data_IF_408531491492
#
_entry.id   IF_408531491492
#
_cell.length_a   1.000
_cell.length_b   1.000
_cell.length_c   1.000
_cell.angle_alpha   90.00
_cell.angle_beta   90.00
_cell.angle_gamma   90.00
#
_symmetry.space_group_name_H-M   'P 1'
#
loop_
_entity.id
_entity.type
_entity.pdbx_description
1 polymer ?
#
# COMPACT_ATOMS: atom_id res chain seq x y z
N UNK A 1 -24.48 -53.36 5.16
CA UNK A 1 -22.91 -52.92 4.67
C UNK A 1 -21.66 -53.36 3.82
N UNK A 2 -21.79 -52.10 3.51
CA UNK A 2 -20.45 -52.19 2.47
C UNK A 2 -19.47 -50.57 3.01
N UNK A 3 -18.64 -50.76 3.15
CA UNK A 3 -17.24 -50.16 3.57
C UNK A 3 -16.49 -50.06 2.37
N UNK A 4 -16.48 -48.55 1.76
CA UNK A 4 -15.69 -48.30 0.84
C UNK A 4 -14.60 -47.46 1.06
N UNK A 5 -13.55 -48.00 0.91
CA UNK A 5 -12.00 -47.73 1.18
C UNK A 5 -11.64 -46.64 0.27
N UNK A 6 -11.77 -45.59 0.94
CA UNK A 6 -11.24 -44.61 -0.04
C UNK A 6 -9.42 -44.54 0.24
N UNK A 7 -9.02 -44.74 -0.78
CA UNK A 7 -7.44 -44.56 -0.58
C UNK A 7 -6.83 -43.25 -1.10
N UNK A 8 -6.30 -42.71 -0.27
CA UNK A 8 -5.36 -41.19 -0.17
C UNK A 8 -4.13 -41.87 -0.96
N UNK A 9 -3.81 -41.26 -2.64
CA UNK A 9 -2.83 -41.34 -3.21
C UNK A 9 -1.86 -40.33 -2.49
N UNK A 10 -1.15 -40.19 -2.32
CA UNK A 10 -0.29 -39.29 -1.79
C UNK A 10 0.86 -39.28 -2.39
N UNK A 11 0.90 -38.34 -3.80
CA UNK A 11 2.22 -37.99 -4.81
C UNK A 11 3.10 -37.26 -4.50
N UNK A 12 4.20 -37.89 -3.84
CA UNK A 12 5.38 -37.36 -2.95
C UNK A 12 6.35 -36.94 -4.71
N UNK A 13 6.47 -35.52 -4.72
CA UNK A 13 6.90 -35.15 -5.82
C UNK A 13 8.36 -34.47 -5.07
N UNK A 14 9.14 -35.61 -5.19
CA UNK A 14 10.68 -35.30 -4.96
C UNK A 14 11.41 -34.53 -5.84
N UNK A 15 11.93 -33.70 -5.28
CA UNK A 15 12.88 -32.76 -5.79
C UNK A 15 13.99 -33.03 -5.37
N UNK A 16 14.94 -33.22 -6.38
CA UNK A 16 16.64 -33.54 -5.91
C UNK A 16 17.07 -32.20 -5.30
N UNK A 17 17.23 -32.35 -3.58
CA UNK A 17 18.05 -31.52 -3.14
C UNK A 17 19.45 -31.32 -3.46
N UNK A 18 20.03 -30.61 -4.41
CA UNK A 18 21.53 -30.38 -4.29
C UNK A 18 21.94 -29.90 -2.99
N UNK A 19 22.21 -30.46 -2.15
CA UNK A 19 23.11 -29.92 -1.27
C UNK A 19 24.14 -29.25 -1.46
N UNK A 20 23.80 -27.70 -1.31
CA UNK A 20 24.65 -26.57 -1.59
C UNK A 20 26.17 -26.69 -0.51
N UNK A 21 27.58 -27.16 -1.28
CA UNK A 21 28.89 -27.55 -0.36
C UNK A 21 28.55 -25.80 0.30
N UNK A 22 29.21 -26.20 1.76
CA UNK A 22 29.35 -24.97 2.84
C UNK A 22 30.64 -24.63 2.41
N UNK A 23 30.54 -23.35 1.10
CA UNK A 23 31.53 -22.45 1.32
C UNK A 23 31.52 -21.86 2.61
N UNK A 24 32.87 -21.94 3.57
CA UNK A 24 33.52 -21.26 4.31
C UNK A 24 33.32 -20.01 4.52
N UNK A 25 31.78 -19.56 4.87
CA UNK A 25 31.69 -17.96 5.11
C UNK A 25 32.78 -17.48 6.12
N UNK A 26 34.19 -17.33 5.76
CA UNK A 26 35.12 -16.49 6.72
C UNK A 26 34.20 -15.32 6.98
N UNK A 27 33.78 -15.56 8.08
CA UNK A 27 32.93 -14.07 9.16
C UNK A 27 34.34 -13.07 9.41
N UNK A 28 34.66 -12.52 8.62
CA UNK A 28 34.94 -11.21 8.52
C UNK A 28 34.01 -10.05 8.56
N UNK A 29 33.59 -9.21 9.57
CA UNK A 29 32.88 -8.07 9.82
C UNK A 29 32.51 -7.02 8.45
N UNK A 30 32.20 -7.42 7.57
CA UNK A 30 31.77 -6.76 6.41
C UNK A 30 30.69 -6.30 6.87
N UNK A 31 30.69 -4.58 7.40
CA UNK A 31 29.26 -4.26 7.66
C UNK A 31 29.06 -3.37 5.85
N UNK A 32 27.91 -4.55 5.88
CA UNK A 32 27.48 -4.47 4.43
C UNK A 32 26.72 -3.00 4.12
N UNK A 33 27.69 -2.44 3.30
CA UNK A 33 27.21 -0.78 2.69
C UNK A 33 25.90 -0.78 2.19
N UNK A 34 25.13 -0.09 3.07
CA UNK A 34 23.87 0.38 2.64
C UNK A 34 23.77 1.65 1.67
N UNK A 35 23.77 1.33 0.61
CA UNK A 35 23.65 2.38 -0.29
C UNK A 35 22.50 2.90 -0.37
N UNK A 36 21.76 3.94 -1.13
CA UNK A 36 20.86 4.78 -0.59
C UNK A 36 20.62 5.59 -1.79
N UNK A 37 19.58 6.04 -2.30
CA UNK A 37 19.43 6.80 -3.11
C UNK A 37 18.52 7.80 -3.03
N UNK A 38 18.94 8.95 -1.54
CA UNK A 38 18.38 10.17 -0.83
C UNK A 38 18.80 11.34 -1.71
N UNK A 39 19.58 11.04 -1.97
CA UNK A 39 19.91 12.44 -3.07
C UNK A 39 19.93 12.43 -4.36
N UNK A 40 18.92 11.51 -4.84
CA UNK A 40 18.82 11.17 -6.51
C UNK A 40 19.98 10.22 -7.21
N UNK A 41 20.98 10.14 -6.09
CA UNK A 41 22.04 9.28 -6.77
C UNK A 41 22.61 8.27 -5.81
N UNK A 42 23.19 7.29 -6.34
CA UNK A 42 23.56 6.26 -5.42
C UNK A 42 24.48 6.62 -4.86
N UNK A 43 24.42 7.13 -3.03
CA UNK A 43 25.71 7.17 -2.08
C UNK A 43 25.14 6.27 -1.24
N UNK A 44 26.79 5.82 -0.37
CA UNK A 44 26.45 4.99 1.13
C UNK A 44 25.49 5.96 1.79
N UNK A 45 24.75 5.06 2.76
CA UNK A 45 23.34 6.11 3.85
C UNK A 45 24.44 6.84 4.81
N UNK A 46 25.43 6.55 5.25
CA UNK A 46 26.55 6.88 6.19
C UNK A 46 27.10 8.70 5.51
N UNK A 47 26.82 8.64 3.91
CA UNK A 47 27.64 10.17 3.71
C UNK A 47 26.86 11.04 2.88
N UNK A 48 25.65 10.35 3.06
CA UNK A 48 24.31 11.27 2.86
C UNK A 48 23.91 12.42 4.57
N UNK A 49 23.41 14.16 4.16
CA UNK A 49 23.56 14.55 5.14
C UNK A 49 21.96 14.91 5.72
N UNK A 50 21.63 13.47 5.36
CA UNK A 50 19.89 13.41 5.74
C UNK A 50 19.67 11.97 6.67
N UNK A 51 18.61 12.17 7.44
CA UNK A 51 18.53 10.76 8.25
C UNK A 51 17.77 9.91 7.16
N UNK A 52 18.45 8.88 7.02
CA UNK A 52 17.88 7.96 5.99
C UNK A 52 17.81 6.49 6.97
N UNK A 53 16.29 6.13 6.77
CA UNK A 53 16.12 4.60 6.94
C UNK A 53 16.09 3.65 5.82
N UNK A 54 16.19 2.77 5.79
CA UNK A 54 16.37 1.88 5.22
C UNK A 54 16.26 0.32 5.11
N UNK A 55 15.43 -0.55 4.72
CA UNK A 55 14.61 -1.91 5.20
C UNK A 55 14.61 -2.53 3.58
N UNK A 56 15.77 -3.62 4.17
CA UNK A 56 16.62 -4.23 2.88
C UNK A 56 15.74 -5.15 2.67
N UNK A 57 15.64 -6.24 1.52
CA UNK A 57 15.25 -7.18 1.07
C UNK A 57 15.02 -8.29 2.53
N UNK A 58 16.43 -8.37 3.13
CA UNK A 58 16.44 -9.44 3.69
C UNK A 58 15.44 -9.11 4.73
N UNK A 59 15.36 -8.09 5.21
CA UNK A 59 14.59 -7.45 6.39
C UNK A 59 13.29 -7.86 6.04
N UNK A 60 12.72 -7.14 4.97
CA UNK A 60 11.27 -7.10 4.58
C UNK A 60 10.69 -9.17 4.76
N UNK A 61 11.31 -9.53 4.32
CA UNK A 61 11.59 -11.55 4.69
C UNK A 61 11.15 -11.76 5.73
N UNK A 62 12.57 -11.16 6.58
CA UNK A 62 12.36 -11.90 7.98
C UNK A 62 11.57 -11.05 8.90
N UNK A 63 11.16 -10.58 8.95
CA UNK A 63 9.60 -9.63 9.32
C UNK A 63 8.78 -9.48 8.92
N UNK A 64 8.20 -10.60 7.85
CA UNK A 64 7.14 -10.64 7.08
C UNK A 64 6.71 -9.43 6.68
N UNK A 65 7.13 -8.80 5.91
CA UNK A 65 6.43 -7.29 5.61
C UNK A 65 5.95 -7.31 4.11
N UNK A 66 4.70 -7.25 3.98
CA UNK A 66 3.62 -7.43 2.88
C UNK A 66 2.89 -5.56 2.49
N UNK A 67 2.69 -5.17 3.30
CA UNK A 67 2.64 -3.61 2.78
C UNK A 67 2.62 -2.74 3.70
N UNK A 68 1.88 -1.40 3.61
CA UNK A 68 1.85 -0.17 4.09
C UNK A 68 2.41 -0.44 5.17
N UNK A 69 1.02 -0.89 6.31
CA UNK A 69 1.13 -1.11 7.85
C UNK A 69 1.91 -1.46 8.43
N UNK A 70 2.59 -2.74 7.22
CA UNK A 70 3.58 -3.88 8.55
C UNK A 70 4.88 -2.72 8.66
N UNK A 71 5.30 -2.12 7.07
CA UNK A 71 6.58 -1.52 7.38
C UNK A 71 6.53 -0.17 8.43
N UNK A 72 5.49 0.42 8.23
CA UNK A 72 5.19 1.39 8.99
C UNK A 72 5.55 1.04 10.69
N UNK A 73 5.42 -0.16 11.37
CA UNK A 73 5.79 -0.51 12.48
C UNK A 73 7.28 -0.48 13.05
N UNK A 74 7.95 -0.59 11.58
CA UNK A 74 9.75 -1.31 11.96
C UNK A 74 10.47 0.13 11.24
N UNK A 75 9.73 1.46 10.94
CA UNK A 75 10.07 2.30 10.80
C UNK A 75 10.30 3.31 12.17
N UNK A 76 11.75 3.67 13.18
CA UNK A 76 11.33 5.13 13.71
C UNK A 76 11.37 5.98 13.24
N UNK A 77 10.13 7.08 14.29
CA UNK A 77 9.69 8.19 13.98
C UNK A 77 9.09 8.27 12.45
N UNK A 78 8.19 6.80 12.21
CA UNK A 78 7.03 6.71 10.88
C UNK A 78 6.07 6.29 12.05
N UNK A 79 4.96 6.59 11.96
CA UNK A 79 3.44 6.31 12.15
C UNK A 79 2.65 6.35 11.34
N UNK A 80 1.65 5.78 11.05
CA UNK A 80 0.20 5.58 10.22
C UNK A 80 -1.17 5.53 10.75
N UNK A 81 -1.85 6.51 10.59
CA UNK A 81 -3.31 6.63 10.50
C UNK A 81 -3.97 6.29 9.35
N UNK A 82 -4.91 4.96 10.13
CA UNK A 82 -6.22 4.44 8.85
C UNK A 82 -6.86 3.99 9.23
N UNK A 83 -7.92 3.16 8.17
CA UNK A 83 -9.33 2.47 8.83
C UNK A 83 -9.06 1.19 7.83
N UNK A 84 -7.91 1.03 7.92
CA UNK A 84 -7.60 -0.38 7.29
C UNK A 84 -6.98 -0.44 6.30
N UNK A 85 -6.67 -2.04 5.29
CA UNK A 85 -6.10 -1.63 3.75
C UNK A 85 -6.61 -0.16 2.63
N UNK A 86 -5.55 0.21 1.92
CA UNK A 86 -5.82 1.33 0.84
C UNK A 86 -6.02 2.44 1.62
N UNK A 87 -6.32 2.50 2.85
CA UNK A 87 -7.12 3.77 3.84
C UNK A 87 -6.11 4.25 4.50
N UNK A 88 -4.88 3.91 4.50
CA UNK A 88 -3.54 4.73 5.54
C UNK A 88 -3.18 5.69 5.12
N UNK A 89 -2.82 6.70 6.14
CA UNK A 89 -2.10 7.57 5.71
C UNK A 89 -0.60 7.96 6.62
N UNK A 90 0.41 8.16 6.41
CA UNK A 90 1.84 8.10 6.97
C UNK A 90 2.08 9.57 7.30
N UNK A 91 2.77 9.44 8.72
CA UNK A 91 3.26 10.69 9.52
C UNK A 91 4.59 10.43 9.63
N UNK A 92 5.74 11.26 9.72
CA UNK A 92 7.16 11.33 10.03
C UNK A 92 7.35 12.38 10.93
N UNK A 93 7.56 11.90 11.88
CA UNK A 93 8.41 12.81 13.08
C UNK A 93 7.07 13.12 13.93
N UNK A 94 6.15 13.10 13.96
CA UNK A 94 4.59 13.40 14.49
C UNK A 94 4.66 14.69 13.52
N UNK A 95 4.71 15.18 12.45
CA UNK A 95 3.86 15.57 11.43
C UNK A 95 2.42 15.40 11.03
N UNK A 96 1.51 15.08 11.57
CA UNK A 96 0.21 15.03 11.24
C UNK A 96 -0.20 16.17 10.56
N UNK A 97 -1.18 16.14 9.67
CA UNK A 97 -1.57 16.36 8.47
C UNK A 97 -3.50 16.10 9.22
N UNK A 98 -4.42 16.40 9.05
CA UNK A 98 -5.73 15.66 9.33
C UNK A 98 -5.80 14.68 8.20
N UNK A 99 -6.31 13.28 8.73
CA UNK A 99 -6.35 12.05 8.42
C UNK A 99 -7.40 12.22 7.41
N UNK A 100 -7.38 11.63 6.23
CA UNK A 100 -8.13 11.63 5.75
C UNK A 100 -9.57 12.05 5.75
N UNK A 101 -10.24 12.71 5.53
CA UNK A 101 -11.78 13.34 5.08
C UNK A 101 -12.65 12.47 4.78
N UNK A 102 -12.22 10.90 4.51
CA UNK A 102 -12.78 9.91 3.83
C UNK A 102 -14.24 10.30 4.28
N UNK A 103 -14.93 10.58 5.39
CA UNK A 103 -15.78 10.62 6.27
C UNK A 103 -15.97 12.09 5.90
N UNK A 104 -16.26 12.83 5.38
CA UNK A 104 -16.86 14.15 4.74
C UNK A 104 -17.46 13.80 3.10
N UNK A 105 -18.45 13.56 2.75
CA UNK A 105 -18.91 13.22 1.55
C UNK A 105 -18.17 14.88 0.34
N UNK A 106 -18.08 14.01 -0.78
CA UNK A 106 -17.18 14.64 -1.66
C UNK A 106 -15.83 15.53 -1.31
N UNK A 107 -15.31 15.28 -0.24
CA UNK A 107 -14.39 15.74 0.41
C UNK A 107 -12.83 14.39 -0.15
N UNK A 108 -11.99 14.85 -0.98
CA UNK A 108 -10.96 14.11 -1.74
C UNK A 108 -9.04 14.05 -0.61
N UNK A 109 -9.74 14.65 0.80
CA UNK A 109 -9.21 14.56 1.63
C UNK A 109 -7.63 15.90 1.56
N UNK A 110 -7.42 15.48 2.56
CA UNK A 110 -5.59 17.01 1.73
C UNK A 110 -4.44 16.34 1.61
N UNK A 111 -3.87 17.00 0.75
CA UNK A 111 -2.31 16.50 0.11
C UNK A 111 -1.86 16.39 1.06
N UNK A 112 -1.01 14.72 1.12
CA UNK A 112 -0.01 14.63 2.03
C UNK A 112 1.21 15.10 2.28
N UNK A 113 1.63 14.79 3.45
CA UNK A 113 3.41 16.20 3.42
C UNK A 113 4.36 15.10 3.25
N UNK A 114 3.77 13.77 3.13
CA UNK A 114 4.86 13.05 3.52
C UNK A 114 4.75 12.10 1.92
N UNK A 115 5.43 12.36 0.74
CA UNK A 115 5.97 12.07 -0.81
C UNK A 115 6.04 10.53 -0.55
N UNK A 116 5.31 9.81 -1.66
CA UNK A 116 5.81 8.10 -1.86
C UNK A 116 6.40 8.34 -3.70
N UNK A 117 7.39 7.19 -3.34
CA UNK A 117 7.85 7.22 -4.48
C UNK A 117 7.47 5.27 -5.11
N UNK A 118 7.63 5.01 -5.76
CA UNK A 118 7.61 3.90 -6.59
C UNK A 118 8.72 3.63 -7.72
N UNK A 119 10.15 3.37 -7.31
CA UNK A 119 11.79 3.81 -7.77
C UNK A 119 11.30 5.12 -7.98
N UNK A 120 11.40 5.89 -9.82
CA UNK A 120 11.71 7.05 -9.82
C UNK A 120 10.44 8.08 -10.05
N UNK A 121 9.18 6.77 -9.91
CA UNK A 121 8.40 8.05 -10.11
C UNK A 121 7.13 7.99 -9.24
N UNK A 122 6.57 9.31 -8.51
CA UNK A 122 6.03 9.83 -7.50
C UNK A 122 4.54 8.94 -7.86
N UNK A 123 4.24 8.44 -6.63
CA UNK A 123 2.95 7.58 -6.63
C UNK A 123 2.17 8.30 -5.07
N UNK A 124 2.79 9.86 -4.90
CA UNK A 124 1.66 10.36 -3.86
C UNK A 124 0.32 10.72 -4.33
N UNK A 125 -0.81 10.57 -3.94
CA UNK A 125 -2.24 11.08 -4.30
C UNK A 125 -3.16 11.46 -3.04
N UNK A 126 -3.52 12.57 -3.80
CA UNK A 126 -4.35 13.78 -2.50
C UNK A 126 -5.54 12.27 -1.83
N UNK A 127 -5.98 13.03 -0.52
CA UNK A 127 -6.67 11.78 0.04
C UNK A 127 -6.30 10.34 0.77
N UNK A 128 -5.78 9.44 -0.03
CA UNK A 128 -5.61 8.32 0.04
C UNK A 128 -3.63 7.96 -0.18
N UNK A 129 -2.85 7.37 0.43
CA UNK A 129 -1.49 6.93 -0.39
C UNK A 129 -1.93 5.66 -1.11
N UNK A 130 -1.39 5.29 -1.93
CA UNK A 130 -0.93 4.38 -2.78
C UNK A 130 -0.62 3.41 -1.80
N UNK A 131 -1.10 1.93 -1.82
CA UNK A 131 -0.81 0.92 -0.65
C UNK A 131 -0.47 0.24 -1.30
N UNK A 132 1.08 0.07 -2.14
CA UNK A 132 1.62 -1.01 -2.53
C UNK A 132 2.25 -2.32 -1.64
N UNK A 133 1.90 -3.28 -2.43
CA UNK A 133 2.24 -4.78 -2.10
C UNK A 133 3.50 -4.99 -2.00
N UNK A 134 4.31 -5.14 -0.95
CA UNK A 134 5.79 -5.43 -1.51
C UNK A 134 6.59 -6.78 -1.17
N UNK A 135 6.04 -7.30 -2.59
CA UNK A 135 6.29 -7.94 -3.04
C UNK A 135 7.48 -7.99 -3.83
N UNK A 136 9.17 -8.50 -3.73
CA UNK A 136 10.08 -8.22 -4.42
C UNK A 136 10.81 -6.66 -4.52
N UNK A 137 10.23 -6.37 -3.20
CA UNK A 137 11.48 -4.96 -3.18
C UNK A 137 12.84 -5.19 -3.10
N UNK A 138 13.57 -4.66 -3.37
CA UNK A 138 15.06 -4.45 -2.76
C UNK A 138 15.25 -3.87 -1.38
N UNK A 139 14.25 -2.78 -1.21
CA UNK A 139 14.45 -1.64 -0.35
C UNK A 139 12.97 -0.78 -0.29
N UNK A 140 13.29 -0.65 0.96
CA UNK A 140 12.29 0.55 1.04
C UNK A 140 13.04 1.74 1.87
N UNK A 141 13.32 2.77 2.07
CA UNK A 141 13.76 3.83 1.95
C UNK A 141 13.04 4.79 2.51
N UNK A 142 13.51 5.13 3.45
CA UNK A 142 12.29 6.53 4.47
C UNK A 142 13.62 7.84 4.72
N UNK A 143 13.11 8.77 4.27
CA UNK A 143 14.30 10.05 4.35
C UNK A 143 13.08 11.16 5.47
N UNK A 144 13.79 11.11 6.45
CA UNK A 144 12.88 12.05 7.40
C UNK A 144 13.69 13.77 7.09
N UNK A 145 12.79 14.36 7.38
CA UNK A 145 12.78 16.06 6.92
C UNK A 145 12.52 16.39 5.88
N UNK A 146 12.51 17.90 5.46
CA UNK A 146 11.88 18.34 4.29
C UNK A 146 12.68 17.68 3.19
N UNK A 147 12.35 17.61 1.79
CA UNK A 147 13.05 16.54 0.66
C UNK A 147 12.33 17.56 -0.05
N UNK A 148 11.77 18.83 -0.30
CA UNK A 148 11.34 19.35 -1.51
C UNK A 148 11.99 19.44 -2.33
N UNK A 149 13.05 20.10 -2.54
CA UNK A 149 13.95 20.43 -3.60
C UNK A 149 14.39 18.99 -4.53
N UNK A 150 14.21 18.11 -3.84
CA UNK A 150 14.93 16.94 -4.61
C UNK A 150 13.46 16.14 -5.15
N UNK A 151 12.33 16.16 -4.19
CA UNK A 151 11.18 15.32 -4.30
C UNK A 151 9.92 15.82 -4.79
N UNK A 152 10.09 17.53 -5.07
CA UNK A 152 9.30 18.38 -5.14
C UNK A 152 8.08 18.19 -3.91
N UNK A 153 6.59 18.01 -4.89
CA UNK A 153 5.39 18.30 -3.56
C UNK A 153 5.37 17.29 -2.95
N UNK A 154 4.47 17.74 -1.53
CA UNK A 154 3.99 16.26 -0.87
C UNK A 154 5.34 15.95 0.69
N UNK A 155 6.60 16.39 -0.20
CA UNK A 155 7.90 15.96 0.88
C UNK A 155 7.84 16.88 2.41
N UNK A 156 7.91 17.60 2.53
CA UNK A 156 7.74 18.48 3.88
C UNK A 156 8.12 17.90 4.78
N UNK A 157 7.89 16.48 5.07
CA UNK A 157 7.92 15.92 6.41
C UNK A 157 8.66 14.79 6.09
N UNK A 158 9.00 14.42 4.98
CA UNK A 158 9.94 13.19 4.46
C UNK A 158 9.43 13.08 3.35
N UNK A 159 9.69 11.63 2.82
CA UNK A 159 9.74 10.78 1.58
C UNK A 159 10.13 9.51 1.84
N UNK A 160 9.26 8.62 1.69
CA UNK A 160 9.06 7.09 1.60
C UNK A 160 9.29 6.63 -0.16
N UNK A 161 10.17 5.97 -0.29
CA UNK A 161 10.71 5.16 -1.58
C UNK A 161 9.90 3.76 -1.09
N UNK A 162 9.73 2.89 -2.40
CA UNK A 162 9.82 1.88 -2.52
C UNK A 162 10.74 1.84 -3.78
N UNK A 163 11.93 0.62 -3.92
CA UNK A 163 12.31 0.15 -4.94
C UNK A 163 12.54 -0.51 -5.10
N UNK A 164 11.85 -1.42 -6.35
CA UNK A 164 12.09 -2.35 -6.56
C UNK A 164 13.07 -3.43 -7.23
N UNK A 165 13.33 -4.63 -7.17
CA UNK A 165 14.59 -5.32 -7.89
C UNK A 165 14.22 -5.28 -9.45
N UNK A 166 15.29 -4.80 -10.22
CA UNK A 166 15.50 -4.64 -11.48
C UNK A 166 15.54 -6.04 -11.94
N UNK A 167 15.40 -6.64 -13.38
CA UNK A 167 16.23 -7.18 -14.11
C UNK A 167 17.67 -7.49 -14.57
N UNK A 168 18.24 -8.18 -13.68
CA UNK A 168 19.96 -8.80 -13.87
C UNK A 168 20.07 -9.60 -15.06
N UNK A 169 20.92 -9.01 -15.83
CA UNK A 169 21.51 -9.12 -17.09
C UNK A 169 21.93 -10.97 -17.24
N UNK A 170 22.88 -10.95 -16.36
CA UNK A 170 23.37 -12.77 -16.49
C UNK A 170 22.84 -14.08 -15.65
N UNK A 171 21.96 -13.84 -14.67
CA UNK A 171 21.59 -14.40 -13.91
C UNK A 171 19.92 -14.85 -14.53
N UNK A 172 19.82 -16.54 -14.60
CA UNK A 172 18.68 -16.87 -14.66
C UNK A 172 18.32 -16.99 -13.14
N UNK A 173 17.15 -16.85 -12.35
CA UNK A 173 16.88 -16.92 -11.26
C UNK A 173 15.43 -16.70 -10.90
N UNK A 174 14.55 -17.37 -10.14
CA UNK A 174 13.23 -17.82 -9.70
C UNK A 174 12.82 -18.03 -8.43
N UNK A 175 11.93 -17.47 -8.17
CA UNK A 175 11.36 -17.79 -6.34
C UNK A 175 9.78 -18.15 -6.36
N UNK A 176 9.42 -18.81 -5.43
CA UNK A 176 8.12 -19.09 -4.86
C UNK A 176 8.03 -19.04 -4.00
N UNK A 177 7.15 -18.30 -3.27
CA UNK A 177 6.52 -18.45 -1.88
C UNK A 177 5.20 -18.54 -1.50
N UNK A 178 4.62 -19.55 -0.77
CA UNK A 178 3.27 -19.69 -0.56
C UNK A 178 3.54 -19.71 1.41
N UNK A 179 2.65 -18.84 2.03
CA UNK A 179 2.36 -18.50 3.26
C UNK A 179 1.16 -19.18 3.97
N UNK A 180 0.77 -19.48 4.93
CA UNK A 180 -0.70 -19.83 5.56
C UNK A 180 -0.35 -19.34 7.10
N UNK A 181 -1.32 -18.53 7.02
CA UNK A 181 -2.04 -17.85 8.83
C UNK A 181 -2.66 -18.43 9.30
N UNK A 182 -2.95 -18.74 10.51
CA UNK A 182 -4.23 -18.98 11.55
C UNK A 182 -4.19 -17.65 12.26
N UNK A 183 -5.34 -16.77 12.42
CA UNK A 183 -5.53 -15.60 12.89
C UNK A 183 -6.13 -16.52 14.24
N UNK A 184 -6.13 -16.24 15.62
CA UNK A 184 -6.95 -16.61 16.80
C UNK A 184 -7.85 -16.21 16.90
N UNK A 185 -9.21 -16.85 17.19
CA UNK A 185 -10.31 -15.93 16.56
C UNK A 185 -10.49 -15.16 16.05
N UNK A 186 -10.28 -15.54 14.41
CA UNK A 186 -10.64 -14.95 13.08
C UNK A 186 -10.24 -16.10 12.20
N UNK A 187 -10.28 -15.56 10.90
CA UNK A 187 -10.26 -16.49 9.40
C UNK A 187 -8.93 -16.28 9.63
N UNK A 188 -8.32 -17.31 8.38
CA UNK A 188 -7.22 -18.16 7.89
C UNK A 188 -6.91 -16.97 6.83
N UNK A 189 -5.37 -16.49 6.67
CA UNK A 189 -4.92 -15.67 5.70
C UNK A 189 -3.78 -16.47 4.57
N UNK A 190 -3.70 -16.31 3.78
CA UNK A 190 -2.97 -17.02 2.63
C UNK A 190 -2.37 -16.20 1.54
N UNK A 191 -0.96 -16.52 1.48
CA UNK A 191 -0.42 -15.56 0.11
C UNK A 191 0.65 -16.50 -0.53
N UNK A 192 0.57 -16.27 -1.95
CA UNK A 192 1.13 -16.62 -2.63
C UNK A 192 1.89 -15.60 -3.97
N UNK A 193 3.44 -15.79 -3.69
CA UNK A 193 4.35 -15.15 -4.42
C UNK A 193 5.45 -15.59 -5.57
N UNK A 194 5.43 -15.12 -6.25
CA UNK A 194 6.13 -15.57 -7.31
C UNK A 194 7.19 -14.63 -8.15
N UNK A 195 8.10 -14.94 -8.76
CA UNK A 195 9.26 -14.03 -9.78
C UNK A 195 10.06 -14.94 -10.48
N UNK A 196 10.50 -14.30 -10.94
CA UNK A 196 11.10 -14.82 -12.62
C UNK A 196 11.99 -14.07 -12.68
N UNK A 197 13.23 -14.15 -13.28
CA UNK A 197 14.40 -13.21 -13.67
C UNK A 197 14.59 -13.75 -15.01
N UNK A 198 14.72 -13.54 -16.27
CA UNK A 198 15.12 -14.14 -17.11
C UNK A 198 15.96 -13.29 -18.49
N UNK A 199 17.60 -13.53 -18.47
CA UNK A 199 17.93 -13.32 -19.24
C UNK A 199 18.01 -13.37 -20.81
N UNK A 200 17.47 -12.39 -21.76
CA UNK A 200 17.12 -13.25 -22.96
C UNK A 200 18.32 -12.53 -24.10
N UNK A 201 19.19 -11.74 -23.63
CA UNK A 201 20.75 -11.89 -24.37
C UNK A 201 21.27 -11.27 -22.79
N UNK A 202 22.79 -12.49 -22.88
CA UNK A 202 23.57 -11.93 -21.94
C UNK A 202 24.11 -10.64 -21.84
N UNK A 203 24.26 -10.27 -20.76
CA UNK A 203 24.81 -8.65 -20.44
C UNK A 203 23.94 -7.65 -21.24
N UNK A 204 22.94 -7.82 -22.33
CA UNK A 204 22.43 -6.94 -22.96
C UNK A 204 21.48 -6.87 -22.75
N UNK A 205 20.00 -7.94 -22.29
CA UNK A 205 18.92 -7.70 -22.08
C UNK A 205 18.42 -8.78 -21.01
N UNK A 206 17.68 -8.45 -20.07
CA UNK A 206 16.89 -8.80 -19.23
C UNK A 206 15.02 -8.46 -19.14
N UNK A 207 14.57 -9.81 -18.64
CA UNK A 207 13.07 -9.69 -18.13
C UNK A 207 13.15 -10.19 -16.77
N UNK A 208 12.26 -9.32 -16.01
CA UNK A 208 11.98 -9.43 -14.81
C UNK A 208 9.93 -9.40 -14.38
N UNK A 209 9.37 -10.62 -13.98
CA UNK A 209 8.17 -10.64 -13.38
C UNK A 209 7.93 -11.63 -12.38
N UNK A 210 6.99 -10.30 -11.86
CA UNK A 210 6.52 -10.56 -10.53
C UNK A 210 4.99 -11.36 -9.87
N UNK A 211 4.79 -11.90 -9.52
CA UNK A 211 3.10 -12.16 -9.19
C UNK A 211 2.51 -12.17 -7.91
N UNK A 212 1.48 -11.90 -7.19
CA UNK A 212 1.47 -12.05 -5.57
C UNK A 212 -0.39 -12.12 -5.89
N UNK A 213 -0.46 -12.83 -4.52
CA UNK A 213 -2.10 -13.10 -4.66
C UNK A 213 -2.16 -13.29 -3.09
N UNK A 214 -2.90 -12.53 -2.30
CA UNK A 214 -3.03 -12.24 -0.59
C UNK A 214 -3.90 -12.31 -0.48
N UNK A 215 -4.74 -12.87 0.74
CA UNK A 215 -5.69 -12.87 1.35
C UNK A 215 -5.76 -12.85 2.93
N UNK A 216 -5.56 -11.79 3.48
CA UNK A 216 -6.00 -11.63 4.50
C UNK A 216 -7.44 -11.83 5.13
N UNK A 217 -8.09 -12.94 6.29
CA UNK A 217 -8.64 -13.23 6.89
C UNK A 217 -9.08 -12.00 7.73
N UNK A 218 -10.51 -11.82 8.25
CA UNK A 218 -11.30 -11.24 8.93
C UNK A 218 -10.74 -11.49 10.44
N UNK A 219 -11.08 -10.70 11.74
CA UNK A 219 -10.91 -10.71 12.87
C UNK A 219 -11.99 -9.78 13.44
N UNK A 220 -12.88 -8.52 13.04
CA UNK A 220 -13.67 -8.06 13.58
C UNK A 220 -15.47 -8.93 13.21
N UNK A 221 -16.06 -9.23 14.34
CA UNK A 221 -17.89 -9.20 14.03
C UNK A 221 -18.68 -8.21 13.82
N UNK A 222 -19.44 -8.36 13.16
CA UNK A 222 -20.18 -7.47 12.75
C UNK A 222 -21.71 -8.74 13.56
N UNK A 223 -21.90 -7.99 14.66
CA UNK A 223 -22.99 -8.42 15.36
C UNK A 223 -24.52 -7.87 14.86
N UNK A 224 -25.64 -8.91 15.30
CA UNK A 224 -27.18 -8.50 15.49
C UNK A 224 -26.97 -6.76 16.32
N UNK A 225 -27.69 -5.88 15.69
CA UNK A 225 -27.89 -4.65 16.18
C UNK A 225 -29.33 -3.89 15.69
N UNK A 226 -29.47 -2.90 16.78
CA UNK A 226 -30.82 -1.86 15.83
C UNK A 226 -30.29 -0.64 16.03
N UNK A 227 -30.65 -0.18 15.17
CA UNK A 227 -30.68 1.99 15.02
C UNK A 227 -31.77 1.95 14.62
N UNK A 228 -31.80 2.95 16.37
CA UNK A 228 -33.30 3.68 16.63
C UNK A 228 -33.47 4.97 16.43
N UNK A 229 -34.00 5.39 15.53
CA UNK A 229 -34.70 7.17 15.44
C UNK A 229 -36.01 7.20 16.41
N UNK A 230 -35.49 7.86 17.54
CA UNK A 230 -36.37 8.45 18.71
C UNK A 230 -36.36 9.25 19.74
N UNK A 231 -37.29 9.82 20.57
CA UNK A 231 -36.89 10.83 21.30
C UNK A 231 -35.80 10.70 22.24
N UNK A 232 -35.26 9.44 22.58
CA UNK A 232 -34.16 9.39 22.90
C UNK A 232 -32.85 10.04 22.49
N UNK A 233 -32.85 10.35 21.58
CA UNK A 233 -31.58 11.25 21.01
C UNK A 233 -32.10 12.72 21.05
N UNK A 234 -31.35 13.70 21.52
CA UNK A 234 -31.61 15.27 22.24
C UNK A 234 -31.76 15.68 21.09
N UNK A 235 -31.08 15.53 19.76
CA UNK A 235 -31.42 16.78 18.59
C UNK A 235 -32.63 15.90 17.82
N UNK A 236 -33.33 14.67 18.02
CA UNK A 236 -34.70 14.43 17.24
C UNK A 236 -35.77 15.07 17.37
N UNK A 237 -36.22 15.43 16.58
CA UNK A 237 -37.73 16.23 17.20
C UNK A 237 -38.67 15.72 17.51
N UNK A 238 -39.27 16.28 18.80
CA UNK A 238 -40.41 15.52 19.62
C UNK A 238 -41.50 15.06 18.98
N UNK A 239 -42.33 15.49 17.59
CA UNK A 239 -43.30 15.33 16.80
C UNK A 239 -42.89 14.52 15.74
N UNK A 240 -42.02 13.37 15.86
CA UNK A 240 -41.05 12.91 14.45
C UNK A 240 -42.10 11.48 14.81
N UNK A 241 -41.94 11.06 13.57
CA UNK A 241 -42.14 9.63 13.59
C UNK A 241 -40.90 8.71 14.30
N UNK A 242 -41.25 7.58 14.75
CA UNK A 242 -40.24 6.61 15.42
C UNK A 242 -39.84 5.75 14.31
N UNK A 243 -38.53 5.46 13.79
CA UNK A 243 -38.59 5.29 12.76
C UNK A 243 -37.29 3.38 13.68
N UNK A 244 -37.25 2.45 12.90
CA UNK A 244 -36.08 1.76 13.41
C UNK A 244 -35.22 0.66 12.31
N UNK A 245 -33.99 0.31 12.53
CA UNK A 245 -33.97 -0.73 11.33
C UNK A 245 -33.25 -1.93 11.92
N UNK A 246 -32.64 -2.47 11.50
CA UNK A 246 -31.64 -3.58 12.28
C UNK A 246 -30.43 -3.91 11.15
N UNK A 247 -29.35 -4.77 11.26
CA UNK A 247 -28.49 -5.34 10.57
C UNK A 247 -28.45 -6.76 10.24
N UNK A 248 -29.87 -7.33 10.67
CA UNK A 248 -29.76 -9.03 10.27
C UNK A 248 -29.01 -9.68 9.07
N UNK A 249 -29.67 -8.71 8.24
CA UNK A 249 -28.97 -9.76 7.08
C UNK A 249 -27.38 -9.54 6.61
N UNK A 250 -26.90 -8.34 7.31
CA UNK A 250 -25.11 -8.09 7.74
C UNK A 250 -24.26 -8.54 8.50
N UNK A 251 -25.03 -9.29 9.54
CA UNK A 251 -24.17 -10.13 10.70
C UNK A 251 -23.42 -11.11 10.52
N UNK A 252 -22.61 -11.10 10.48
CA UNK A 252 -21.03 -12.32 9.79
C UNK A 252 -20.13 -12.08 11.02
N UNK A 253 -19.56 -13.53 11.92
CA UNK A 253 -18.24 -13.44 11.99
C UNK A 253 -17.04 -13.12 10.77
N UNK A 254 -16.18 -12.13 11.50
CA UNK A 254 -15.06 -12.20 10.90
C UNK A 254 -14.82 -11.30 9.64
N UNK A 255 -15.68 -10.40 9.70
CA UNK A 255 -16.43 -9.76 8.22
C UNK A 255 -15.01 -8.76 7.38
N UNK A 256 -13.89 -8.01 8.76
CA UNK A 256 -13.07 -7.24 7.65
C UNK A 256 -11.86 -8.14 7.33
N UNK A 257 -12.57 -8.64 6.61
CA UNK A 257 -11.58 -9.56 5.25
C UNK A 257 -10.38 -8.55 3.79
N UNK A 258 -9.57 -8.77 3.46
CA UNK A 258 -8.80 -7.90 2.31
C UNK A 258 -7.76 -9.00 1.33
N UNK A 259 -7.83 -8.24 0.15
CA UNK A 259 -7.38 -9.02 -0.51
C UNK A 259 -5.83 -8.37 -1.59
N UNK A 260 -5.01 -8.39 -1.83
CA UNK A 260 -3.92 -8.21 -2.88
C UNK A 260 -3.87 -8.48 -3.73
N UNK A 261 -3.95 -8.49 -4.79
CA UNK A 261 -3.50 -9.03 -6.41
C UNK A 261 -3.04 -8.49 -7.32
N UNK A 262 -1.65 -8.94 -7.73
CA UNK A 262 -0.68 -7.72 -8.73
C UNK A 262 -0.03 -8.50 -9.40
N UNK A 263 0.63 -7.68 -10.47
CA UNK A 263 2.04 -8.40 -10.93
C UNK A 263 2.66 -7.03 -11.55
N UNK A 264 3.98 -7.46 -11.70
CA UNK A 264 4.65 -6.36 -12.31
C UNK A 264 5.82 -7.52 -13.16
N UNK A 265 5.65 -6.24 -14.43
CA UNK A 265 7.02 -6.67 -15.78
C UNK A 265 8.14 -5.60 -15.92
N UNK A 266 9.10 -6.05 -15.48
CA UNK A 266 9.78 -5.14 -16.08
C UNK A 266 11.34 -6.03 -16.86
N UNK A 267 11.48 -5.00 -18.02
CA UNK A 267 12.02 -5.28 -19.34
C UNK A 267 13.20 -3.89 -19.16
N UNK A 268 14.99 -4.51 -18.97
CA UNK A 268 15.97 -4.10 -18.68
C UNK A 268 17.04 -3.97 -19.98
N UNK A 269 17.26 -3.16 -20.91
CA UNK A 269 18.19 -3.26 -22.10
C UNK A 269 18.77 -2.52 -22.39
N UNK A 270 20.35 -3.18 -21.91
CA UNK A 270 21.71 -1.57 -22.77
C UNK A 270 21.50 -1.38 -24.02
N UNK A 271 21.90 0.05 -24.61
CA UNK A 271 21.92 -0.05 -25.79
C UNK A 271 22.64 0.75 -26.74
N UNK A 272 23.69 1.20 -25.37
CA UNK A 272 25.44 1.60 -25.70
C UNK A 272 25.98 1.21 -24.33
N UNK A 273 27.59 1.26 -24.60
CA UNK A 273 28.69 0.78 -23.42
C UNK A 273 28.17 1.29 -22.18
N UNK A 274 27.97 2.53 -22.11
CA UNK A 274 27.25 3.33 -20.53
C UNK A 274 25.31 3.03 -20.25
N UNK A 275 24.79 3.55 -21.75
CA UNK A 275 23.50 3.37 -21.68
C UNK A 275 22.41 1.96 -20.99
N UNK A 276 21.52 2.65 -20.74
CA UNK A 276 20.51 1.46 -20.27
C UNK A 276 19.16 2.01 -20.54
N UNK A 277 18.05 1.37 -20.75
CA UNK A 277 16.54 1.75 -20.60
C UNK A 277 16.02 0.33 -19.90
N UNK A 278 15.09 0.83 -18.97
CA UNK A 278 14.02 0.31 -18.24
C UNK A 278 12.57 0.51 -18.48
N UNK A 279 11.67 -0.73 -18.83
CA UNK A 279 10.79 -0.41 -19.07
C UNK A 279 10.00 -1.23 -18.16
N UNK A 280 8.63 -0.34 -17.19
CA UNK A 280 8.51 -1.11 -16.03
C UNK A 280 6.61 -1.41 -16.21
N UNK A 281 6.10 -2.62 -16.02
CA UNK A 281 4.35 -1.90 -15.89
C UNK A 281 4.11 -3.27 -14.76
N UNK A 282 3.42 -2.49 -13.93
CA UNK A 282 2.45 -2.83 -12.37
C UNK A 282 1.16 -2.79 -12.76
N UNK A 283 0.68 -3.59 -12.26
CA UNK A 283 -1.08 -3.79 -12.30
C UNK A 283 -1.10 -4.13 -10.53
N UNK A 284 -2.02 -3.75 -9.77
CA UNK A 284 -2.45 -4.03 -8.35
C UNK A 284 -3.91 -3.78 -8.27
N UNK A 285 -4.44 -4.58 -7.40
CA UNK A 285 -6.19 -4.27 -7.46
C UNK A 285 -6.01 -5.02 -5.72
N UNK A 286 -6.74 -3.81 -4.95
CA UNK A 286 -6.82 -4.37 -3.11
C UNK A 286 -8.48 -4.19 -3.41
N UNK A 287 -9.14 -5.78 -2.88
CA UNK A 287 -10.79 -5.19 -2.10
C UNK A 287 -10.16 -5.38 -0.29
N UNK A 288 -11.28 -4.70 -0.28
CA UNK A 288 -11.78 -4.88 1.55
C UNK A 288 -12.63 -4.61 1.95
N UNK A 289 -13.21 -5.67 2.88
CA UNK A 289 -14.81 -5.83 3.01
C UNK A 289 -14.60 -5.19 4.35
N UNK A 290 -15.73 -4.94 5.16
CA UNK A 290 -15.72 -3.80 6.85
C UNK A 290 -14.97 -3.13 7.12
N UNK A 291 -14.74 -3.26 8.35
CA UNK A 291 -14.35 -1.87 9.18
C UNK A 291 -12.88 -2.74 10.23
N UNK A 292 -11.83 -2.12 10.29
CA UNK A 292 -10.93 -2.01 10.66
C UNK A 292 -10.85 -1.26 12.52
N UNK A 293 -11.94 -0.50 12.77
CA UNK A 293 -11.87 -0.08 14.16
C UNK A 293 -13.38 -0.97 14.75
N UNK A 294 -13.16 -1.11 16.03
CA UNK A 294 -14.20 -1.83 16.69
C UNK A 294 -14.90 -0.95 17.90
N UNK A 295 -16.01 -1.17 18.37
CA UNK A 295 -16.98 -0.46 19.05
C UNK A 295 -16.80 -1.01 20.85
N UNK A 296 -15.95 -0.47 21.38
CA UNK A 296 -15.37 -1.47 23.28
C UNK A 296 -17.09 -1.66 23.61
N UNK A 297 -17.63 -0.49 23.50
CA UNK A 297 -19.14 -0.87 24.41
C UNK A 297 -20.22 -2.30 23.88
N UNK A 298 -19.66 -3.28 22.48
CA UNK A 298 -20.30 -3.95 22.64
C UNK A 298 -19.45 -5.09 22.65
N UNK A 299 -17.91 -4.98 23.03
CA UNK A 299 -17.35 -6.19 23.39
C UNK A 299 -15.97 -5.74 22.21
N UNK A 300 -15.15 -6.58 23.22
CA UNK A 300 -13.67 -7.34 22.21
C UNK A 300 -14.26 -7.34 20.36
N UNK A 301 -13.12 -6.38 19.77
CA UNK A 301 -13.55 -6.76 18.16
C UNK A 301 -14.52 -6.91 17.58
N UNK A 302 -15.67 -5.86 17.89
CA UNK A 302 -16.90 -5.99 17.45
C UNK A 302 -17.20 -4.99 17.04
N UNK A 303 -18.37 -4.95 16.17
CA UNK A 303 -19.36 -3.76 15.46
C UNK A 303 -20.52 -4.06 15.24
N UNK A 304 -21.42 -2.73 14.93
CA UNK A 304 -23.18 -2.91 14.63
C UNK A 304 -22.87 -1.92 13.50
N UNK A 305 -22.45 -2.71 12.02
CA UNK A 305 -22.58 -1.94 10.50
C UNK A 305 -24.13 -2.27 10.29
N UNK A 306 -24.84 -1.08 9.04
CA UNK A 306 -26.16 -1.03 8.82
C UNK A 306 -26.30 -1.34 7.20
N UNK A 307 -25.26 -0.54 6.79
CA UNK A 307 -24.60 -0.82 5.30
C UNK A 307 -23.38 -1.36 5.18
N UNK A 308 -23.21 -1.72 4.28
CA UNK A 308 -21.38 -2.66 3.32
C UNK A 308 -20.67 -1.47 3.54
N UNK A 309 -20.05 -2.19 4.46
CA UNK A 309 -18.19 -1.25 4.21
C UNK A 309 -17.50 -1.95 3.35
N UNK A 310 -16.86 -1.24 1.92
CA UNK A 310 -16.13 -1.91 1.20
C UNK A 310 -15.37 -0.94 0.58
N UNK A 311 -14.18 -1.29 0.01
CA UNK A 311 -13.24 -0.76 -0.79
C UNK A 311 -12.35 -1.63 -1.83
N UNK A 312 -12.53 -1.03 -3.14
CA UNK A 312 -11.88 -1.55 -4.13
C UNK A 312 -11.17 -0.23 -4.45
N UNK A 313 -9.30 -0.78 -4.31
CA UNK A 313 -8.37 0.00 -4.84
C UNK A 313 -7.67 -0.71 -6.43
N UNK A 314 -7.85 0.20 -7.00
CA UNK A 314 -7.47 -0.59 -8.23
C UNK A 314 -6.12 0.54 -9.41
N UNK A 315 -4.91 -0.01 -9.60
CA UNK A 315 -4.35 0.78 -9.82
C UNK A 315 -3.14 0.58 -10.90
N UNK A 316 -2.79 0.82 -12.28
CA UNK A 316 -1.78 0.40 -12.95
C UNK A 316 -0.45 1.57 -13.46
N UNK A 317 0.33 1.13 -13.53
CA UNK A 317 1.40 2.26 -14.10
C UNK A 317 1.99 1.70 -15.13
N UNK A 318 2.47 2.24 -16.00
CA UNK A 318 3.77 1.88 -17.09
C UNK A 318 4.95 3.06 -16.72
N UNK A 319 5.87 2.71 -16.41
CA UNK A 319 7.19 3.49 -16.10
C UNK A 319 8.07 3.25 -17.28
N UNK A 320 9.15 4.51 -18.17
CA UNK A 320 10.01 4.11 -19.17
C UNK A 320 11.24 5.13 -18.14
N UNK A 321 12.51 4.24 -17.70
CA UNK A 321 13.52 5.06 -17.50
C UNK A 321 14.76 4.47 -18.54
N UNK A 322 15.21 5.91 -18.78
CA UNK A 322 16.55 5.98 -19.52
C UNK A 322 17.66 6.31 -18.87
N UNK A 323 18.46 6.05 -18.63
CA UNK A 323 20.00 6.75 -17.98
C UNK A 323 21.71 5.96 -18.38
N UNK A 324 22.43 7.11 -18.16
CA UNK A 324 23.54 6.65 -18.81
C UNK A 324 24.40 7.63 -18.63
N UNK A 325 25.50 7.85 -18.79
CA UNK A 325 27.24 8.62 -18.68
C UNK A 325 28.00 9.17 -19.81
N UNK A 326 28.21 10.24 -19.83
CA UNK A 326 28.90 11.32 -20.85
C UNK A 326 30.12 11.33 -19.80
N UNK A 327 31.44 11.09 -19.97
CA UNK A 327 32.20 11.32 -19.24
C UNK A 327 32.47 10.94 -18.02
N UNK A 328 32.04 11.64 -17.00
CA UNK A 328 31.91 12.02 -15.38
C UNK A 328 30.53 12.39 -15.44
N UNK A 329 29.46 12.29 -16.49
CA UNK A 329 28.17 12.99 -15.83
C UNK A 329 27.23 12.25 -16.21
N UNK A 330 26.11 12.08 -15.19
CA UNK A 330 25.45 10.94 -15.33
C UNK A 330 24.29 11.78 -16.10
N UNK A 331 23.22 11.15 -16.55
CA UNK A 331 21.76 11.61 -17.34
C UNK A 331 21.01 10.42 -16.86
N UNK A 332 19.77 10.76 -16.75
CA UNK A 332 18.79 10.34 -16.04
C UNK A 332 17.27 11.33 -16.72
N UNK A 333 16.81 10.04 -17.56
CA UNK A 333 15.37 10.49 -17.93
C UNK A 333 14.46 9.55 -17.46
N UNK A 334 13.11 10.02 -17.05
CA UNK A 334 12.07 8.70 -16.21
C UNK A 334 10.43 9.61 -16.96
N UNK A 335 10.11 8.94 -17.34
CA UNK A 335 8.74 9.32 -17.60
C UNK A 335 7.07 7.93 -16.95
N UNK A 336 6.52 7.98 -16.54
CA UNK A 336 5.25 7.15 -16.19
C UNK A 336 3.88 7.73 -16.39
N UNK A 337 2.62 6.52 -16.69
CA UNK A 337 1.55 6.90 -16.86
C UNK A 337 1.22 5.99 -15.30
N UNK A 338 0.19 6.85 -14.58
CA UNK A 338 -0.08 5.73 -13.21
C UNK A 338 -1.93 5.87 -13.28
N UNK A 339 -2.76 5.29 -13.72
CA UNK A 339 -4.38 5.21 -13.41
C UNK A 339 -4.50 4.79 -12.52
N UNK A 340 -5.27 4.91 -11.75
CA UNK A 340 -5.81 4.90 -10.79
C UNK A 340 -7.15 4.82 -10.52
N UNK A 341 -8.37 3.78 -9.74
CA UNK A 341 -9.93 4.04 -9.72
C UNK A 341 -9.74 3.29 -8.13
N UNK A 342 -10.60 4.19 -7.28
CA UNK A 342 -10.60 3.84 -5.80
C UNK A 342 -12.50 4.13 -5.76
N UNK A 343 -13.15 2.64 -5.63
CA UNK A 343 -14.72 2.45 -5.08
C UNK A 343 -14.89 2.41 -3.42
N UNK A 344 -15.64 3.28 -2.72
CA UNK A 344 -15.51 2.87 -1.67
C UNK A 344 -17.43 3.30 -1.50
N UNK A 345 -17.88 2.16 -0.21
CA UNK A 345 -18.83 2.05 0.63
C UNK A 345 -18.84 2.43 2.14
N UNK A 346 -19.42 3.10 2.68
CA UNK A 346 -19.10 3.15 4.04
C UNK A 346 -20.37 3.10 5.00
N UNK A 347 -20.72 2.58 6.27
CA UNK A 347 -21.71 2.66 6.81
C UNK A 347 -21.71 4.13 7.73
N UNK A 348 -22.51 5.38 7.40
CA UNK A 348 -22.88 6.34 8.25
C UNK A 348 -23.82 6.49 9.17
N UNK A 349 -24.71 4.92 9.64
CA UNK A 349 -25.89 4.87 10.22
C UNK A 349 -25.85 5.66 11.73
N UNK A 350 -24.55 5.26 12.66
CA UNK A 350 -24.06 5.67 13.50
C UNK A 350 -24.61 7.23 13.76
N UNK A 351 -24.37 8.27 12.89
CA UNK A 351 -24.82 9.53 12.70
C UNK A 351 -26.22 9.84 13.18
N UNK A 352 -27.15 9.14 12.11
CA UNK A 352 -28.52 9.17 12.37
C UNK A 352 -29.11 7.81 13.76
N UNK A 353 -28.43 7.29 14.18
CA UNK A 353 -29.24 6.57 15.37
C UNK A 353 -29.10 7.16 16.97
N UNK A 354 -29.30 6.71 17.76
CA UNK A 354 -30.06 6.84 19.30
C UNK A 354 -29.03 7.94 19.72
N UNK A 355 -27.49 8.35 19.47
CA UNK A 355 -26.44 8.65 19.84
C UNK A 355 -26.05 9.96 18.84
N UNK A 356 -26.74 9.53 17.23
CA UNK A 356 -26.39 10.76 16.59
C UNK A 356 -26.86 11.94 16.47
N UNK A 357 -25.63 13.31 16.10
CA UNK A 357 -26.18 14.14 16.53
C UNK A 357 -26.61 14.94 15.52
N UNK A 358 -26.78 14.59 14.19
CA UNK A 358 -26.72 15.09 12.83
C UNK A 358 -28.07 14.66 12.25
N UNK A 359 -29.05 13.73 13.37
CA UNK A 359 -30.62 13.02 12.85
C UNK A 359 -31.19 13.81 12.17
N UNK A 360 -31.15 15.24 12.67
CA UNK A 360 -32.32 15.75 11.93
C UNK A 360 -31.94 16.19 10.02
N UNK A 361 -30.69 16.66 10.38
CA UNK A 361 -30.22 16.75 9.27
C UNK A 361 -30.24 15.86 8.19
N UNK A 362 -30.00 14.79 8.24
CA UNK A 362 -29.94 13.77 7.26
C UNK A 362 -30.72 12.31 6.84
N UNK A 363 -32.07 12.60 8.10
CA UNK A 363 -32.98 11.59 8.34
C UNK A 363 -34.22 12.14 8.30
N UNK A 364 -34.51 13.39 8.09
CA UNK A 364 -35.79 14.42 8.52
C UNK A 364 -35.71 15.33 7.35
N UNK A 365 -37.00 15.49 6.92
CA UNK A 365 -37.35 16.31 5.65
C UNK A 365 -37.59 17.88 6.50
N UNK A 366 -36.61 18.46 5.71
CA UNK A 366 -36.66 20.33 6.10
C UNK A 366 -37.84 20.66 5.70
N UNK A 367 -38.14 21.91 6.17
CA UNK A 367 -37.85 22.67 7.06
C UNK A 367 -38.37 22.02 8.82
N UNK A 368 -39.46 21.43 8.80
CA UNK A 368 -40.27 21.18 9.91
C UNK A 368 -39.42 19.54 10.55
N UNK A 369 -38.83 18.98 10.03
CA UNK A 369 -38.27 17.39 10.09
C UNK A 369 -39.29 16.65 11.25
N UNK A 370 -40.16 16.41 10.70
CA UNK A 370 -41.34 16.04 11.41
C UNK A 370 -41.94 14.88 10.54
N UNK A 371 -41.22 14.33 9.52
CA UNK A 371 -41.34 13.10 8.64
C UNK A 371 -39.98 13.03 8.51
N UNK A 372 -39.25 11.59 8.87
CA UNK A 372 -38.20 10.83 8.67
C UNK A 372 -38.28 9.75 8.16
N UNK A 373 -36.70 9.65 7.13
CA UNK A 373 -36.57 8.09 7.04
C UNK A 373 -35.91 7.04 7.65
N UNK A 374 -36.04 6.48 7.42
CA UNK A 374 -35.03 4.78 8.33
C UNK A 374 -33.90 5.41 8.26
N UNK A 375 -33.52 5.30 10.02
CA UNK A 375 -31.51 5.92 10.36
C UNK A 375 -30.94 5.04 9.67
N UNK A 376 -30.36 4.90 8.29
CA UNK A 376 -29.81 4.43 7.59
C UNK A 376 -29.43 4.93 6.70
N UNK A 377 -28.23 5.42 7.14
CA UNK A 377 -26.84 6.38 5.85
C UNK A 377 -25.98 5.71 5.84
N UNK A 378 -25.31 5.94 4.28
CA UNK A 378 -24.10 5.28 3.97
C UNK A 378 -23.41 6.69 3.06
N UNK A 379 -21.96 6.08 2.97
CA UNK A 379 -21.46 6.87 1.60
C UNK A 379 -21.20 6.00 0.77
N UNK A 380 -21.12 6.47 -0.21
CA UNK A 380 -20.43 6.18 -1.41
C UNK A 380 -19.44 7.16 -2.28
N UNK A 381 -18.49 6.48 -2.62
CA UNK A 381 -17.44 7.47 -3.72
C UNK A 381 -16.38 6.43 -4.08
N UNK A 382 -16.35 7.18 -5.54
CA UNK A 382 -15.95 6.75 -6.43
C UNK A 382 -14.76 7.90 -7.30
N UNK A 383 -13.53 7.51 -7.05
CA UNK A 383 -12.28 8.54 -7.59
C UNK A 383 -11.46 7.74 -8.61
N UNK A 384 -11.49 8.53 -9.83
CA UNK A 384 -10.55 7.90 -10.85
C UNK A 384 -9.59 9.16 -11.04
N UNK A 385 -8.24 8.70 -11.02
CA UNK A 385 -6.92 9.59 -10.96
C UNK A 385 -6.17 8.83 -12.01
N UNK A 386 -5.46 10.05 -12.93
CA UNK A 386 -4.61 10.09 -13.86
C UNK A 386 -3.39 10.92 -13.03
N UNK A 387 -2.25 10.60 -13.43
CA UNK A 387 -0.83 10.84 -13.22
C UNK A 387 0.06 10.58 -15.19
N UNK A 388 0.56 12.29 -14.91
CA UNK A 388 1.71 11.65 -16.03
C UNK A 388 2.91 12.27 -15.91
N UNK A 389 3.68 11.76 -15.45
CA UNK A 389 5.01 12.44 -15.05
C UNK A 389 6.31 11.94 -15.96
N UNK A 390 7.09 13.67 -15.77
CA UNK A 390 8.88 13.16 -16.44
C UNK A 390 9.72 13.92 -15.68
N UNK A 391 10.71 13.48 -15.48
CA UNK A 391 12.11 14.03 -15.03
C UNK A 391 13.07 14.22 -15.88
N UNK A 392 14.19 14.99 -16.26
CA UNK A 392 15.40 14.98 -17.03
C UNK A 392 16.08 15.39 -15.41
N UNK A 393 17.32 14.77 -15.76
CA UNK A 393 18.08 14.72 -14.66
C UNK A 393 19.36 14.42 -14.58
N UNK A 394 20.16 15.74 -14.23
CA UNK A 394 21.65 15.70 -14.85
C UNK A 394 22.48 15.14 -13.56
N UNK A 395 23.27 14.71 -13.04
CA UNK A 395 24.24 15.15 -12.05
C UNK A 395 25.85 14.24 -11.62
N UNK A 396 26.63 15.04 -11.63
CA UNK A 396 28.30 14.75 -11.53
C UNK A 396 28.69 13.61 -11.25
N UNK A 397 29.60 12.85 -10.82
CA UNK A 397 30.42 11.99 -10.12
C UNK A 397 30.59 12.48 -9.06
N UNK A 398 30.11 11.73 -7.80
CA UNK A 398 30.14 12.36 -6.11
C UNK A 398 31.63 12.31 -5.93
N UNK A 399 32.81 11.87 -6.70
CA UNK A 399 34.54 11.73 -5.96
C UNK A 399 34.85 13.11 -6.44
N UNK A 400 34.36 14.07 -7.22
CA UNK A 400 34.72 15.68 -7.45
C UNK A 400 34.81 16.01 -6.54
N UNK A 401 35.62 17.63 -6.73
CA UNK A 401 35.84 18.74 -5.47
C UNK A 401 34.09 19.61 -5.63
N UNK A 402 33.50 19.33 -6.74
CA UNK A 402 32.38 20.10 -7.31
C UNK A 402 31.72 18.97 -7.59
N UNK A 403 30.06 18.77 -6.43
CA UNK A 403 29.38 18.17 -7.06
C UNK A 403 27.52 18.44 -7.19
N UNK A 404 27.47 18.46 -8.47
CA UNK A 404 25.94 19.24 -9.19
C UNK A 404 24.93 18.30 -9.34
N UNK A 405 23.51 18.29 -8.63
CA UNK A 405 22.87 17.87 -9.43
C UNK A 405 21.80 18.38 -9.73
N UNK A 406 21.15 18.68 -10.90
CA UNK A 406 19.62 19.51 -11.25
C UNK A 406 19.09 18.50 -11.99
N UNK A 407 17.88 19.39 -12.46
CA UNK A 407 16.87 18.45 -13.40
C UNK A 407 15.47 19.49 -13.48
N UNK A 408 14.86 19.05 -14.46
CA UNK A 408 13.54 19.19 -14.61
C UNK A 408 12.65 18.54 -14.78
N UNK A 409 11.46 18.71 -13.64
CA UNK A 409 10.75 17.69 -13.56
C UNK A 409 9.04 18.03 -13.75
N UNK A 410 8.34 17.47 -14.96
CA UNK A 410 6.47 17.96 -15.02
C UNK A 410 5.84 16.92 -14.27
N UNK A 411 4.88 16.98 -14.26
CA UNK A 411 3.52 16.53 -13.52
C UNK A 411 2.22 17.17 -13.43
#
# INVERSE_FOLDING_TARGET
MKKSLIYFLSLFVIFPIYALENDDINEDNIIDEIIVSSTKRADEARDVSVTVLALRDADLDRLNISNFDDFSLFLPNVTSAGRGPGQSTMFIRGMAIDPISVFVSGSQGSTPNVAFYLDEQPITSVGRNLDVYAADLERIEVLSGPQGTLFGASAQAGTVRLITKKPVYDVFDAGFQSSYFATKDGDNSSSVEAYINFPVIDDEWSIRGVFYNTNFGGYIDNIFGENILSSENPYYPENAEKRKINNADLVEDDFNDSSYRGFRLASRSKFAETWEVLVQFLQQDISADGVYDFDPTLGDLKVQRFNEDTLDDSFSQIAATISGKIGSTQFLYTGAILDREVRQNADYSGFAGKNGIYVPYYTCNHPLYTSCDDPSIFFQGVVDSQRNTHEIRVATDGQKKYVFTGGIFFD
#
